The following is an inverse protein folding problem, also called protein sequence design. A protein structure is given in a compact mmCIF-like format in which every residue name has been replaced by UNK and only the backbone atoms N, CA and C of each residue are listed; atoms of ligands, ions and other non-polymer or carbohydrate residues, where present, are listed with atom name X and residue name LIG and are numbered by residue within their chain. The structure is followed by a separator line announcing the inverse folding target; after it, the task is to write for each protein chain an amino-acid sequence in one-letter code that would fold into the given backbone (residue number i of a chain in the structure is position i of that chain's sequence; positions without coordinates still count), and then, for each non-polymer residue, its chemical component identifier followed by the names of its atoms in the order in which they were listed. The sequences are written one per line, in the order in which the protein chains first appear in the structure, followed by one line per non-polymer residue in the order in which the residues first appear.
data_IF_548137391521
#
_entry.id   IF_548137391521
#
_cell.length_a   1.000
_cell.length_b   1.000
_cell.length_c   1.000
_cell.angle_alpha   90.00
_cell.angle_beta   90.00
_cell.angle_gamma   90.00
#
_symmetry.space_group_name_H-M   'P 1'
#
loop_
_entity.id
_entity.type
_entity.pdbx_description
1 polymer ?
#
# COMPACT_ATOMS: atom_id res chain seq x y z
N UNK A 1 7.39 -12.34 13.17
CA UNK A 1 6.53 -10.98 12.68
C UNK A 1 5.37 -10.81 11.64
N UNK A 2 6.23 -11.40 10.46
CA UNK A 2 5.30 -11.48 9.28
C UNK A 2 4.45 -12.54 9.22
N UNK A 3 4.35 -13.74 10.12
CA UNK A 3 3.17 -15.05 10.33
C UNK A 3 2.29 -14.38 11.47
N UNK A 4 2.24 -13.74 12.28
CA UNK A 4 2.00 -12.78 13.14
C UNK A 4 0.44 -11.79 11.94
N UNK A 5 1.66 -10.78 11.38
CA UNK A 5 0.70 -9.72 10.34
C UNK A 5 0.05 -10.87 9.25
N UNK A 6 0.12 -11.80 9.12
CA UNK A 6 -0.73 -12.90 7.94
C UNK A 6 -1.63 -13.14 8.94
N UNK A 7 -1.60 -13.50 10.31
CA UNK A 7 -3.04 -14.11 11.14
C UNK A 7 -3.94 -13.54 11.66
N UNK A 8 -2.98 -12.11 11.81
CA UNK A 8 -3.87 -10.99 12.28
C UNK A 8 -4.98 -10.06 10.97
N UNK A 9 -4.05 -9.86 9.94
CA UNK A 9 -4.77 -9.56 8.99
C UNK A 9 -6.23 -10.44 8.48
N UNK A 10 -6.22 -12.40 8.19
CA UNK A 10 -6.81 -12.73 8.04
C UNK A 10 -7.94 -13.19 9.14
N UNK A 11 -8.07 -12.98 10.60
CA UNK A 11 -8.72 -12.77 11.41
C UNK A 11 -9.63 -11.43 11.40
N UNK A 12 -8.56 -10.37 10.74
CA UNK A 12 -9.68 -9.30 10.57
C UNK A 12 -10.06 -8.92 9.44
N UNK A 13 -9.92 -9.94 8.41
CA UNK A 13 -11.17 -9.80 7.34
C UNK A 13 -11.83 -10.81 7.19
N UNK A 14 -11.65 -11.99 8.48
CA UNK A 14 -12.99 -13.20 8.54
C UNK A 14 -14.22 -12.15 9.14
N UNK A 15 -13.63 -11.11 9.90
CA UNK A 15 -14.82 -10.58 10.95
C UNK A 15 -16.30 -9.67 9.62
N UNK A 16 -15.58 -9.75 8.48
CA UNK A 16 -16.59 -9.39 7.18
C UNK A 16 -17.79 -10.16 7.29
N UNK A 17 -17.29 -11.59 7.52
CA UNK A 17 -18.24 -12.72 7.51
C UNK A 17 -18.71 -13.50 8.27
N UNK A 18 -18.67 -12.90 9.60
CA UNK A 18 -19.19 -13.17 10.79
C UNK A 18 -20.20 -13.01 11.27
N UNK A 19 -22.02 -13.42 11.09
CA UNK A 19 -22.80 -13.18 11.57
C UNK A 19 -24.21 -12.57 10.37
N UNK A 20 -25.00 -12.21 10.32
CA UNK A 20 -26.02 -12.10 9.50
C UNK A 20 -25.25 -11.27 8.57
N UNK A 21 -26.15 -11.32 7.28
CA UNK A 21 -26.25 -9.86 6.14
C UNK A 21 -26.33 -8.80 6.64
N UNK A 22 -27.80 -8.67 6.83
CA UNK A 22 -28.21 -7.19 7.63
C UNK A 22 -27.24 -6.50 8.33
N UNK A 23 -26.22 -6.93 9.27
CA UNK A 23 -25.35 -6.58 10.58
C UNK A 23 -23.97 -6.05 9.54
N UNK A 24 -23.61 -6.00 8.18
CA UNK A 24 -22.63 -5.71 7.32
C UNK A 24 -21.91 -4.31 8.22
N UNK A 25 -23.21 -3.41 7.78
CA UNK A 25 -22.38 -1.76 8.12
C UNK A 25 -21.67 -1.86 9.72
N UNK A 26 -22.53 -2.52 10.17
CA UNK A 26 -21.77 -2.70 11.64
C UNK A 26 -20.45 -3.01 11.95
N UNK A 27 -20.64 -4.22 11.01
CA UNK A 27 -18.91 -5.04 11.68
C UNK A 27 -18.00 -3.93 10.51
N UNK A 28 -18.31 -3.23 9.40
CA UNK A 28 -17.61 -2.48 8.93
C UNK A 28 -16.95 -1.78 9.48
N UNK A 29 -17.57 -1.00 10.35
CA UNK A 29 -17.68 0.28 11.38
C UNK A 29 -16.81 -0.58 12.60
N UNK A 30 -17.16 -1.67 12.95
CA UNK A 30 -16.25 -2.37 14.21
C UNK A 30 -15.01 -2.91 13.49
N UNK A 31 -14.83 -3.25 12.55
CA UNK A 31 -13.20 -3.16 11.55
C UNK A 31 -12.61 -1.91 11.49
N UNK A 32 -12.71 -1.56 11.39
CA UNK A 32 -12.29 0.25 10.74
C UNK A 32 -11.95 0.51 12.20
N UNK A 33 -12.30 0.61 13.64
CA UNK A 33 -12.03 0.92 14.84
C UNK A 33 -11.01 -0.02 15.49
N UNK A 34 -10.91 -1.76 14.97
CA UNK A 34 -9.77 -1.86 14.95
C UNK A 34 -8.28 -2.03 14.33
N UNK A 35 -8.88 -1.61 12.47
CA UNK A 35 -7.90 -1.59 12.32
C UNK A 35 -5.87 -1.27 12.59
N UNK A 36 -5.93 -0.20 13.91
CA UNK A 36 -4.52 -0.31 14.44
C UNK A 36 -4.16 -0.95 15.11
N UNK A 37 -4.69 -2.30 15.76
CA UNK A 37 -4.29 -3.63 15.87
C UNK A 37 -3.55 -4.40 15.05
N UNK A 38 -3.81 -4.37 13.54
CA UNK A 38 -2.90 -4.84 12.89
C UNK A 38 -1.91 -3.87 12.07
N UNK A 39 -2.27 -2.73 12.45
CA UNK A 39 -0.98 -1.87 11.60
C UNK A 39 0.04 -1.79 12.97
N UNK A 40 -0.41 -1.58 13.78
CA UNK A 40 0.93 -1.96 14.70
C UNK A 40 2.09 -2.71 14.29
N UNK A 41 1.63 -3.85 13.85
CA UNK A 41 2.60 -5.38 13.29
C UNK A 41 3.68 -4.42 12.59
N UNK A 42 2.76 -3.48 11.37
CA UNK A 42 4.01 -2.98 10.29
C UNK A 42 4.85 -1.97 10.72
N UNK A 43 4.13 -1.31 12.04
CA UNK A 43 5.06 -0.28 12.35
C UNK A 43 6.23 -0.98 12.97
N UNK A 44 5.86 -2.06 14.17
CA UNK A 44 7.10 -3.03 14.92
C UNK A 44 7.56 -3.44 13.58
N UNK A 45 7.48 -3.56 12.37
CA UNK A 45 8.44 -4.26 11.41
C UNK A 45 9.33 -3.17 10.94
N UNK A 46 9.06 -1.79 10.95
CA UNK A 46 9.48 -0.86 10.47
C UNK A 46 10.85 -0.24 11.27
N UNK A 47 10.14 -0.81 12.64
CA UNK A 47 11.08 0.29 13.56
C UNK A 47 12.58 -1.02 14.36
N UNK A 48 12.75 -2.04 13.50
CA UNK A 48 13.48 -3.09 13.13
C UNK A 48 14.70 -2.28 12.79
N UNK A 49 15.81 -2.13 13.41
CA UNK A 49 17.07 -1.66 13.18
C UNK A 49 18.01 -2.79 12.76
N UNK A 50 17.72 -3.75 12.46
CA UNK A 50 18.58 -5.04 11.91
C UNK A 50 17.54 -5.23 10.40
N UNK A 51 16.81 -4.30 9.39
CA UNK A 51 16.26 -4.88 8.47
C UNK A 51 16.90 -4.25 6.83
N UNK A 52 17.40 -4.84 7.12
CA UNK A 52 18.86 -4.24 5.62
C UNK A 52 17.65 -3.60 4.54
N UNK A 53 18.05 -3.04 3.59
CA UNK A 53 17.35 -2.14 2.79
C UNK A 53 16.87 -3.75 1.61
N UNK A 54 18.50 -4.68 1.45
CA UNK A 54 17.97 -5.59 0.85
C UNK A 54 16.42 -6.62 1.21
N UNK A 55 17.13 -6.81 2.65
CA UNK A 55 15.74 -8.07 3.33
C UNK A 55 14.71 -7.43 3.08
N UNK A 56 14.83 -6.21 3.22
CA UNK A 56 12.89 -5.13 3.15
C UNK A 56 12.53 -5.63 1.55
N UNK A 57 13.44 -5.19 0.59
CA UNK A 57 13.32 -5.11 -0.51
C UNK A 57 13.01 -7.03 -1.48
N UNK A 58 13.87 -7.81 -0.78
CA UNK A 58 13.40 -9.14 -1.16
C UNK A 58 12.51 -10.32 -0.57
N UNK A 59 12.36 -9.75 0.93
CA UNK A 59 11.72 -10.86 1.81
C UNK A 59 10.43 -9.81 2.23
N UNK A 60 10.49 -8.82 2.71
CA UNK A 60 9.29 -8.10 3.66
C UNK A 60 8.70 -7.81 2.88
N UNK A 61 8.86 -6.94 2.12
CA UNK A 61 7.33 -6.09 1.32
C UNK A 61 6.99 -7.31 0.35
N UNK A 62 7.59 -8.05 -0.31
CA UNK A 62 6.97 -9.02 -0.95
C UNK A 62 5.95 -9.89 -0.53
N UNK A 63 6.37 -10.30 0.82
CA UNK A 63 5.65 -11.11 1.47
C UNK A 63 4.32 -10.32 1.87
N UNK A 64 4.46 -9.16 2.31
CA UNK A 64 3.13 -7.80 3.03
C UNK A 64 2.62 -7.77 1.76
N UNK A 65 2.51 -7.76 0.70
CA UNK A 65 2.14 -7.24 -0.65
C UNK A 65 1.42 -8.41 -0.64
N UNK A 66 1.78 -9.66 -1.05
CA UNK A 66 1.31 -10.90 -0.93
C UNK A 66 -0.01 -11.11 0.05
N UNK A 67 0.18 -11.25 1.01
CA UNK A 67 -0.59 -11.26 2.16
C UNK A 67 -2.04 -9.97 1.90
N UNK A 68 -1.80 -9.00 1.42
CA UNK A 68 -2.60 -7.48 1.16
C UNK A 68 -3.55 -8.42 -0.29
N UNK A 69 -2.60 -8.48 -1.02
CA UNK A 69 -3.28 -8.90 -2.43
C UNK A 69 -4.39 -10.01 -2.20
N UNK A 70 -3.74 -11.26 -1.61
CA UNK A 70 -4.29 -12.73 -1.24
C UNK A 70 -5.51 -12.55 -0.27
N UNK A 71 -5.43 -11.00 0.51
CA UNK A 71 -6.97 -11.04 1.75
C UNK A 71 -8.66 -10.65 0.78
N UNK A 72 -8.32 -9.97 -0.65
CA UNK A 72 -9.25 -9.92 -1.55
C UNK A 72 -10.07 -9.11 -0.60
N UNK A 73 -9.83 -8.42 -0.14
CA UNK A 73 -10.67 -7.46 1.31
C UNK A 73 -10.65 -5.87 0.88
N UNK A 74 -11.10 -5.18 0.59
CA UNK A 74 -11.22 -3.62 0.59
C UNK A 74 -11.01 -2.79 1.58
N UNK A 75 -11.67 -2.95 2.86
CA UNK A 75 -11.00 -2.50 4.14
C UNK A 75 -9.51 -2.81 4.04
N UNK A 76 -9.31 -3.78 4.40
CA UNK A 76 -7.88 -4.56 4.49
C UNK A 76 -6.47 -3.98 3.56
N UNK A 77 -7.75 -3.71 2.52
CA UNK A 77 -6.21 -3.72 0.90
C UNK A 77 -6.35 -1.69 1.20
N UNK A 78 -7.24 -1.24 1.08
CA UNK A 78 -7.18 0.30 1.86
C UNK A 78 -6.21 0.61 2.54
N UNK A 79 -6.53 0.14 3.77
CA UNK A 79 -5.63 0.57 5.04
C UNK A 79 -4.21 0.31 5.10
N UNK A 80 -4.26 -1.38 4.66
CA UNK A 80 -2.54 -1.98 4.89
C UNK A 80 -1.72 -1.16 3.59
N UNK A 81 -2.36 -1.41 2.12
CA UNK A 81 -1.36 -0.22 1.74
C UNK A 81 -0.94 0.80 2.39
N UNK A 82 -2.04 1.94 2.77
CA UNK A 82 -1.97 3.53 2.95
C UNK A 82 -0.82 2.98 4.66
N UNK A 83 -0.76 2.03 5.27
CA UNK A 83 0.23 2.08 6.39
C UNK A 83 1.58 1.71 5.74
N UNK A 84 1.69 0.85 5.01
CA UNK A 84 2.92 0.63 4.62
C UNK A 84 3.88 2.24 3.84
N UNK A 85 2.97 3.00 3.32
CA UNK A 85 3.47 4.03 2.64
C UNK A 85 4.03 4.79 3.80
N UNK A 86 3.17 5.00 4.93
CA UNK A 86 3.37 5.60 6.02
C UNK A 86 4.33 5.39 7.01
N UNK A 87 4.30 4.15 7.14
CA UNK A 87 5.95 3.32 8.48
C UNK A 87 6.71 2.99 7.73
N UNK A 88 7.33 2.88 6.62
CA UNK A 88 8.48 2.88 5.96
C UNK A 88 8.96 4.16 5.39
N UNK A 89 10.27 4.45 5.05
CA UNK A 89 11.05 5.23 5.08
C UNK A 89 10.87 5.80 3.26
N UNK A 90 11.20 6.51 3.10
CA UNK A 90 11.34 7.26 1.62
C UNK A 90 12.35 6.21 0.45
N UNK A 91 13.64 6.03 1.28
CA UNK A 91 14.83 5.32 0.52
C UNK A 91 14.15 3.71 -0.06
N UNK A 92 13.30 3.31 1.18
CA UNK A 92 12.82 2.09 0.70
C UNK A 92 11.45 1.95 -0.28
N UNK A 93 10.73 3.12 -0.09
CA UNK A 93 9.77 3.17 -1.52
C UNK A 93 10.33 3.09 -3.00
N UNK A 94 11.43 4.25 -3.04
CA UNK A 94 12.33 4.81 -3.97
C UNK A 94 13.08 3.52 -4.27
N UNK A 95 13.58 2.02 -3.64
CA UNK A 95 14.02 0.75 -4.06
C UNK A 95 13.05 -0.02 -4.35
N UNK A 96 11.85 -0.06 -3.94
CA UNK A 96 10.81 -0.89 -4.49
C UNK A 96 9.39 -0.48 -4.76
N UNK A 97 10.09 0.66 -6.00
CA UNK A 97 8.50 1.54 -6.18
C UNK A 97 7.69 0.88 -7.32
N UNK A 98 8.42 -0.07 -8.29
CA UNK A 98 7.80 -1.30 -9.39
C UNK A 98 7.18 -1.99 -8.18
N UNK A 99 7.72 -3.00 -7.29
CA UNK A 99 6.87 -4.11 -6.76
C UNK A 99 5.60 -3.39 -5.63
N UNK A 100 5.84 -1.92 -5.55
CA UNK A 100 4.77 -1.96 -5.02
C UNK A 100 3.39 -1.31 -5.82
N UNK A 101 3.85 -0.58 -7.28
CA UNK A 101 2.92 -0.34 -7.68
C UNK A 101 2.36 -1.70 -8.53
N UNK A 102 3.16 -2.42 -8.68
CA UNK A 102 2.60 -4.00 -9.25
C UNK A 102 1.69 -4.44 -8.54
N UNK A 103 1.54 -4.37 -6.98
CA UNK A 103 0.64 -4.96 -6.16
C UNK A 103 -0.48 -3.91 -6.21
N UNK A 104 -0.36 -2.59 -6.15
CA UNK A 104 -1.80 -1.99 -6.39
C UNK A 104 -2.41 -2.30 -7.34
N UNK A 105 -2.02 -2.79 -8.95
CA UNK A 105 -2.34 -3.45 -10.10
C UNK A 105 -2.94 -4.65 -9.77
N UNK A 106 -3.22 -5.58 -8.35
CA UNK A 106 -3.69 -6.46 -8.07
C UNK A 106 -4.49 -6.39 -6.85
N UNK A 107 -4.84 -5.38 -6.14
CA UNK A 107 -5.94 -5.04 -5.67
C UNK A 107 -7.22 -5.79 -6.04
N UNK A 108 -8.34 -5.37 -5.07
CA UNK A 108 -9.39 -5.38 -5.60
C UNK A 108 -10.17 -4.27 -5.77
N UNK A 109 -11.13 -4.54 -6.56
CA UNK A 109 -11.98 -3.13 -7.51
C UNK A 109 -12.18 -2.01 -7.41
N UNK A 110 -12.41 -2.54 -5.96
CA UNK A 110 -13.04 -1.33 -5.32
C UNK A 110 -12.66 -0.54 -4.06
N UNK A 111 -10.89 -0.96 -4.22
CA UNK A 111 -10.40 -0.36 -3.49
C UNK A 111 -9.59 1.25 -4.10
N UNK A 112 -9.88 2.02 -3.18
CA UNK A 112 -9.48 3.49 -3.65
C UNK A 112 -7.96 3.54 -4.43
N UNK A 113 -7.63 2.73 -5.11
CA UNK A 113 -5.91 2.70 -5.89
C UNK A 113 -5.29 3.73 -6.27
N UNK A 114 -6.12 5.20 -6.64
CA UNK A 114 -5.94 6.76 -7.20
C UNK A 114 -5.31 7.42 -5.98
N UNK A 115 -6.10 6.78 -4.62
CA UNK A 115 -5.73 7.44 -3.18
C UNK A 115 -4.55 7.27 -2.65
N UNK A 116 -4.03 6.08 -2.55
CA UNK A 116 -2.82 5.33 -2.60
C UNK A 116 -1.79 5.59 -3.44
N UNK A 117 -1.96 5.62 -4.30
CA UNK A 117 -0.77 6.29 -5.62
C UNK A 117 -0.93 7.74 -5.26
N UNK A 118 -1.60 8.47 -5.05
CA UNK A 118 -1.33 9.99 -4.87
C UNK A 118 -0.75 9.89 -3.43
N UNK A 119 -1.01 9.55 -2.30
CA UNK A 119 -0.08 9.92 -1.33
C UNK A 119 1.09 9.26 -1.48
N UNK A 120 1.57 8.18 -1.95
CA UNK A 120 3.12 7.60 -2.54
C UNK A 120 3.46 9.13 -3.51
N UNK A 121 2.98 9.31 -4.45
CA UNK A 121 3.77 10.54 -5.41
C UNK A 121 3.95 11.60 -4.45
N UNK A 122 3.22 12.05 -3.33
CA UNK A 122 3.43 13.38 -2.49
C UNK A 122 4.22 13.37 -1.67
N UNK A 123 4.46 11.79 -0.85
CA UNK A 123 5.51 11.50 -0.04
C UNK A 123 6.73 12.01 -0.75
N UNK A 124 6.63 11.07 -2.28
CA UNK A 124 7.95 10.80 -2.94
C UNK A 124 8.44 12.12 -3.59
N UNK A 125 7.81 13.44 -3.81
CA UNK A 125 7.61 14.68 -4.65
C UNK A 125 8.47 15.28 -2.67
N UNK A 126 7.99 15.23 -1.88
CA UNK A 126 8.30 16.07 -1.08
C UNK A 126 10.01 15.69 -0.59
N UNK A 127 10.00 14.41 -0.98
CA UNK A 127 11.53 13.65 -0.03
C UNK A 127 12.36 14.12 -1.60
N UNK A 128 12.20 14.37 -3.15
CA UNK A 128 13.08 15.11 -3.91
C UNK A 128 12.99 16.55 -3.50
N UNK A 129 12.26 17.15 -3.18
CA UNK A 129 12.00 18.43 -2.88
C UNK A 129 13.24 18.70 -1.70
N UNK A 130 13.37 17.88 -0.84
CA UNK A 130 14.16 18.03 0.37
C UNK A 130 15.53 18.25 0.12
N UNK A 131 16.26 17.73 -0.70
CA UNK A 131 17.67 17.98 -1.14
C UNK A 131 17.91 17.63 -2.64
N UNK A 132 18.97 18.58 -2.87
CA UNK A 132 19.49 17.70 -4.74
C UNK A 132 19.81 16.33 -4.81
N UNK A 133 20.70 15.83 -4.06
CA UNK A 133 21.39 14.35 -3.89
C UNK A 133 19.91 14.01 -4.41
N UNK A 134 18.50 13.80 -3.85
CA UNK A 134 17.31 13.21 -3.52
C UNK A 134 16.91 13.42 -4.96
N UNK A 135 17.17 14.51 -5.81
CA UNK A 135 16.56 14.85 -7.47
C UNK A 135 17.60 14.06 -7.88
N UNK A 136 18.72 14.12 -7.90
CA UNK A 136 19.57 13.22 -9.00
C UNK A 136 18.93 11.63 -8.81
N UNK A 137 19.23 10.90 -7.50
CA UNK A 137 18.02 9.67 -7.26
C UNK A 137 16.94 9.70 -8.05
N UNK A 138 16.33 9.75 -7.99
CA UNK A 138 15.09 10.46 -8.61
C UNK A 138 15.12 10.06 -10.61
N UNK A 139 16.08 10.84 -10.62
CA UNK A 139 16.45 10.67 -12.33
C UNK A 139 17.18 9.85 -12.53
N UNK A 140 18.81 9.38 -11.54
CA UNK A 140 18.87 7.50 -11.61
C UNK A 140 17.80 6.56 -11.41
N UNK A 141 16.95 6.54 -11.39
CA UNK A 141 16.04 5.73 -10.67
C UNK A 141 14.51 5.76 -11.85
N UNK A 142 14.55 6.35 -12.68
CA UNK A 142 13.74 6.51 -13.91
C UNK A 142 12.03 6.61 -13.32
N UNK A 143 12.12 7.52 -11.94
CA UNK A 143 11.11 7.12 -10.90
C UNK A 143 9.96 7.44 -12.06
N UNK A 144 9.89 8.50 -12.35
CA UNK A 144 9.19 9.32 -13.36
C UNK A 144 7.88 8.61 -14.49
N UNK A 145 9.23 7.79 -15.03
CA UNK A 145 8.67 6.68 -16.58
C UNK A 145 8.04 5.45 -15.44
N UNK A 146 8.83 4.78 -14.25
CA UNK A 146 7.64 4.07 -14.15
C UNK A 146 6.76 4.72 -12.96
N UNK A 147 6.31 5.74 -12.92
CA UNK A 147 5.18 6.03 -12.37
C UNK A 147 3.79 6.33 -13.14
N UNK A 148 4.69 6.45 -14.64
CA UNK A 148 3.62 6.84 -16.29
C UNK A 148 3.23 5.57 -16.71
N UNK A 149 4.08 4.45 -16.54
CA UNK A 149 3.92 3.19 -16.96
C UNK A 149 3.25 2.48 -15.74
N UNK A 150 3.44 2.61 -14.94
CA UNK A 150 2.35 1.93 -13.61
C UNK A 150 1.02 2.42 -13.66
N UNK A 151 0.71 3.58 -13.41
CA UNK A 151 -0.28 4.23 -13.71
C UNK A 151 -1.35 4.06 -14.86
N UNK A 152 -0.53 4.16 -15.94
CA UNK A 152 -1.11 3.86 -17.45
C UNK A 152 -1.90 2.59 -17.37
N UNK A 153 -1.85 1.56 -16.84
CA UNK A 153 -1.46 0.42 -16.31
C UNK A 153 -3.13 -0.09 -15.58
N UNK A 154 -2.91 1.36 -14.49
CA UNK A 154 -3.66 0.88 -13.14
C UNK A 154 -4.63 1.59 -13.53
N UNK A 155 -4.51 2.91 -14.43
CA UNK A 155 -6.24 3.14 -14.79
C UNK A 155 -7.16 2.35 -15.88
N UNK A 156 -6.31 1.87 -16.91
CA UNK A 156 -6.50 0.74 -17.60
C UNK A 156 -7.75 -0.61 -16.93
N UNK A 157 -6.69 -0.90 -16.20
CA UNK A 157 -7.60 -2.27 -15.11
C UNK A 157 -8.42 -2.06 -14.51
N UNK A 158 -8.91 -0.25 -13.70
CA UNK A 158 -9.24 -0.11 -12.75
C UNK A 158 -10.67 1.12 -13.67
N UNK A 159 -11.57 0.13 -14.60
CA UNK A 159 -12.31 1.05 -15.15
C UNK A 159 -13.45 1.38 -14.25
N UNK A 160 -13.71 1.51 -13.08
CA UNK A 160 -14.69 2.39 -11.94
C UNK A 160 -13.88 3.85 -11.41
N UNK A 161 -12.84 3.75 -11.81
CA UNK A 161 -11.96 5.21 -11.65
C UNK A 161 -13.02 6.34 -12.40
N UNK A 162 -13.15 7.59 -11.86
CA UNK A 162 -14.01 8.59 -11.83
C UNK A 162 -13.10 9.29 -13.34
N UNK A 163 -12.90 9.73 -13.57
CA UNK A 163 -12.76 11.12 -14.83
C UNK A 163 -11.48 11.95 -13.52
N UNK A 164 -12.27 12.20 -12.40
CA UNK A 164 -11.47 13.36 -11.59
C UNK A 164 -10.36 12.57 -10.92
N UNK A 165 -10.70 11.32 -10.41
CA UNK A 165 -9.36 9.84 -9.99
C UNK A 165 -8.48 10.22 -10.87
N UNK A 166 -8.78 10.22 -12.06
CA UNK A 166 -7.88 9.95 -13.46
C UNK A 166 -6.98 11.08 -13.72
N UNK A 167 -7.40 12.81 -13.65
CA UNK A 167 -7.09 13.64 -13.58
C UNK A 167 -6.35 14.29 -12.64
N UNK A 168 -6.64 13.61 -11.26
CA UNK A 168 -5.79 13.44 -9.69
C UNK A 168 -4.20 12.86 -9.99
N UNK A 169 -4.01 11.95 -11.15
CA UNK A 169 -2.98 11.35 -11.29
C UNK A 169 -1.75 11.89 -12.22
N UNK A 170 -2.24 12.80 -12.91
CA UNK A 170 -1.86 13.13 -14.01
C UNK A 170 -1.39 14.98 -13.87
#
# INVERSE_FOLDING_TARGET
MLKNFAEMTRLWVRMQHQGAVRDRLRREKERLQLRMLVGTNLRRLSELNCVSKVVYQEYVLKHLLDNIVKSKDRIAQDYLMECIIMVFGDEYHLATLDTFLSAVNKLHSSVAVNQIVIKLMNRLAKYAEDNADHRQLFQEKNVFETFETQVKEIVLKHKKMTIDDILGLY
#
